data_IF_579106320709
#
_entry.id   IF_579106320709
#
_cell.length_a   1.000
_cell.length_b   1.000
_cell.length_c   1.000
_cell.angle_alpha   90.00
_cell.angle_beta   90.00
_cell.angle_gamma   90.00
#
_symmetry.space_group_name_H-M   'P 1'
#
loop_
_entity.id
_entity.type
_entity.pdbx_description
1 polymer ?
#
# COMPACT_ATOMS: atom_id res chain seq x y z
N UNK A 1 21.15 -0.57 8.10
CA UNK A 1 20.30 -1.53 8.49
C UNK A 1 20.35 -3.10 8.73
N UNK A 2 20.52 -3.45 10.18
CA UNK A 2 20.48 -4.61 10.17
C UNK A 2 19.80 -5.65 10.38
N UNK A 3 19.09 -6.38 9.74
CA UNK A 3 17.67 -6.91 10.00
C UNK A 3 18.13 -8.41 10.69
N UNK A 4 17.53 -8.44 11.32
CA UNK A 4 17.11 -10.07 12.28
C UNK A 4 16.40 -10.95 11.29
N UNK A 5 16.96 -12.46 11.29
CA UNK A 5 16.10 -13.34 10.42
C UNK A 5 14.62 -13.54 10.24
N UNK A 6 13.75 -13.09 11.53
CA UNK A 6 12.28 -12.75 12.10
C UNK A 6 11.85 -11.77 11.13
N UNK A 7 12.50 -10.56 11.56
CA UNK A 7 11.89 -9.14 10.09
C UNK A 7 12.00 -9.19 9.01
N UNK A 8 13.35 -10.37 8.64
CA UNK A 8 13.37 -10.43 7.12
C UNK A 8 12.11 -11.56 6.45
N UNK A 9 11.99 -12.22 7.51
CA UNK A 9 10.72 -13.58 7.09
C UNK A 9 9.60 -12.80 7.00
N UNK A 10 9.19 -11.71 8.39
CA UNK A 10 8.15 -11.32 8.43
C UNK A 10 7.81 -10.21 6.90
N UNK A 11 9.01 -9.41 6.31
CA UNK A 11 8.71 -8.58 5.53
C UNK A 11 8.51 -9.31 4.33
N UNK A 12 9.24 -10.17 3.91
CA UNK A 12 9.12 -10.84 2.43
C UNK A 12 7.44 -11.79 2.81
N UNK A 13 7.37 -12.31 3.89
CA UNK A 13 5.33 -12.56 3.94
C UNK A 13 5.01 -11.69 3.99
N UNK A 14 4.86 -10.20 4.13
CA UNK A 14 3.74 -9.11 3.76
C UNK A 14 4.41 -8.74 2.36
N UNK A 15 5.67 -9.31 1.59
CA UNK A 15 5.77 -8.61 0.16
C UNK A 15 4.85 -9.89 -0.68
N UNK A 16 4.94 -11.12 -0.31
CA UNK A 16 4.00 -12.22 -1.09
C UNK A 16 2.53 -11.98 -0.78
N UNK A 17 2.27 -11.20 0.47
CA UNK A 17 0.89 -11.18 0.80
C UNK A 17 0.38 -10.10 -0.27
N UNK A 18 1.42 -8.78 -0.40
CA UNK A 18 0.80 -7.83 -1.62
C UNK A 18 0.94 -8.04 -2.62
N UNK A 19 1.93 -9.23 -2.72
CA UNK A 19 1.97 -9.69 -4.56
C UNK A 19 0.66 -10.66 -4.91
N UNK A 20 0.18 -11.36 -3.51
CA UNK A 20 -0.81 -11.99 -4.16
C UNK A 20 -2.17 -11.17 -4.41
N UNK A 21 -2.75 -10.20 -3.50
CA UNK A 21 -3.93 -9.38 -3.75
C UNK A 21 -3.83 -8.38 -4.50
N UNK A 22 -2.87 -7.61 -4.80
CA UNK A 22 -2.22 -6.88 -5.66
C UNK A 22 -3.00 -7.06 -7.02
N UNK A 23 -2.77 -8.39 -7.78
CA UNK A 23 -3.60 -8.87 -9.21
C UNK A 23 -5.26 -8.76 -9.13
N UNK A 24 -5.60 -8.99 -7.99
CA UNK A 24 -7.16 -9.04 -7.54
C UNK A 24 -7.31 -7.37 -7.44
N UNK A 25 -7.96 -7.25 -9.02
CA UNK A 25 -8.60 -5.83 -9.37
C UNK A 25 -9.50 -5.39 -10.60
N UNK A 26 -10.58 -4.77 -9.64
CA UNK A 26 -11.76 -4.78 -10.90
C UNK A 26 -10.59 -3.37 -12.42
N UNK A 27 -11.35 -3.79 -13.02
CA UNK A 27 -10.69 -2.69 -14.55
C UNK A 27 -11.97 -1.75 -14.47
N UNK A 28 -11.33 -0.53 -14.90
CA UNK A 28 -12.10 0.61 -14.79
C UNK A 28 -12.16 1.64 -16.20
N UNK A 29 -13.04 2.28 -16.75
CA UNK A 29 -12.66 2.72 -17.85
C UNK A 29 -11.55 3.77 -18.19
N UNK A 30 -11.46 4.39 -17.32
CA UNK A 30 -10.45 5.18 -16.77
C UNK A 30 -9.38 4.82 -17.10
N UNK A 31 -8.70 3.69 -17.21
CA UNK A 31 -7.24 3.01 -17.52
C UNK A 31 -6.62 2.34 -15.87
N UNK A 32 -6.90 2.95 -15.06
CA UNK A 32 -6.13 2.81 -13.76
C UNK A 32 -7.39 1.59 -12.91
N UNK A 33 -6.74 0.64 -12.69
CA UNK A 33 -7.89 -0.37 -11.79
C UNK A 33 -7.87 -0.42 -10.29
N UNK A 34 -8.82 -0.32 -9.69
CA UNK A 34 -9.24 -0.95 -8.26
C UNK A 34 -8.77 -1.78 -8.60
N UNK A 35 -7.33 -2.14 -7.67
CA UNK A 35 -7.32 -3.29 -6.83
C UNK A 35 -6.59 -3.58 -5.41
N UNK A 36 -6.81 -4.82 -5.04
CA UNK A 36 -6.46 -4.80 -3.39
C UNK A 36 -5.16 -4.81 -3.38
N UNK A 37 -4.03 -3.69 -3.59
CA UNK A 37 -2.67 -3.61 -3.44
C UNK A 37 -2.84 -2.82 -2.07
N UNK A 38 -3.69 -1.72 -2.43
CA UNK A 38 -3.78 -0.89 -1.13
C UNK A 38 -4.48 -1.43 -0.26
N UNK A 39 -5.17 -2.11 0.09
CA UNK A 39 -5.39 -2.80 1.31
C UNK A 39 -4.43 -3.31 1.95
N UNK A 40 -3.70 -3.90 1.52
CA UNK A 40 -2.39 -5.12 1.83
C UNK A 40 -1.50 -3.90 1.37
N UNK A 41 -0.83 -2.72 1.54
CA UNK A 41 0.12 -2.36 1.43
C UNK A 41 -0.01 -1.38 3.16
N UNK A 42 -1.24 -1.17 3.47
CA UNK A 42 -2.11 -0.04 4.39
C UNK A 42 -2.23 -1.03 5.39
N UNK A 43 -1.84 -2.24 5.47
CA UNK A 43 -1.66 -3.78 6.21
C UNK A 43 -0.08 -4.17 6.80
N UNK A 44 0.79 -4.25 5.84
CA UNK A 44 2.02 -4.04 6.07
C UNK A 44 2.54 -2.66 6.66
N UNK A 45 1.88 -1.55 6.53
CA UNK A 45 2.06 -0.17 7.36
C UNK A 45 1.75 -0.54 8.56
N UNK A 46 0.88 -0.98 8.76
CA UNK A 46 0.03 -0.93 9.74
C UNK A 46 1.00 -1.82 10.99
N UNK A 47 0.70 -3.03 10.23
CA UNK A 47 1.53 -4.41 11.19
C UNK A 47 3.72 -4.02 11.29
N UNK A 48 3.83 -4.02 9.99
CA UNK A 48 5.28 -3.93 10.09
C UNK A 48 6.23 -2.15 10.59
N UNK A 49 4.86 -1.63 10.42
CA UNK A 49 5.33 0.08 10.74
C UNK A 49 6.02 0.24 9.76
N UNK A 50 6.44 1.57 9.79
CA UNK A 50 7.21 2.84 8.72
C UNK A 50 8.27 2.29 7.79
N UNK A 51 9.06 1.29 8.54
CA UNK A 51 10.28 0.97 8.11
C UNK A 51 10.17 -0.24 7.00
N UNK A 52 9.47 -1.58 7.84
CA UNK A 52 9.63 -2.86 7.40
C UNK A 52 8.40 -3.18 6.45
N UNK A 53 7.42 -1.85 6.60
CA UNK A 53 6.19 -1.89 5.62
C UNK A 53 6.49 -1.36 4.46
N UNK A 54 7.26 -0.54 4.64
CA UNK A 54 7.54 0.58 3.16
C UNK A 54 8.86 -0.60 2.26
N UNK A 55 9.63 -1.33 2.81
CA UNK A 55 10.63 -2.19 2.41
C UNK A 55 9.94 -3.30 1.93
N UNK A 56 8.85 -4.08 2.59
CA UNK A 56 8.02 -5.26 2.19
C UNK A 56 7.18 -4.66 0.49
N UNK A 57 6.73 -3.54 0.86
CA UNK A 57 6.15 -2.76 -0.42
C UNK A 57 7.25 -2.38 -1.25
N UNK A 58 8.40 -2.00 -1.34
CA UNK A 58 9.15 -1.97 -2.50
C UNK A 58 9.86 -3.36 -2.92
N UNK A 59 9.97 -4.07 -2.24
CA UNK A 59 10.26 -5.93 -2.51
C UNK A 59 9.26 -6.18 -3.51
N UNK A 60 7.93 -6.04 -3.54
CA UNK A 60 6.66 -6.38 -4.05
C UNK A 60 6.72 -5.52 -5.62
N UNK A 61 7.10 -4.01 -5.55
CA UNK A 61 7.58 -3.25 -6.42
C UNK A 61 8.40 -3.97 -7.05
N UNK A 62 9.67 -3.77 -7.14
CA UNK A 62 10.84 -4.60 -7.72
C UNK A 62 10.80 -6.31 -8.10
N UNK A 63 9.78 -6.66 -7.32
CA UNK A 63 9.41 -7.98 -8.09
C UNK A 63 8.20 -8.17 -9.26
N UNK A 64 7.57 -6.90 -9.15
CA UNK A 64 6.52 -6.64 -10.43
C UNK A 64 7.69 -5.72 -11.85
N UNK A 65 8.06 -5.36 -10.73
CA UNK A 65 9.07 -4.99 -12.27
C UNK A 65 10.40 -5.62 -13.11
N UNK A 66 10.87 -6.74 -12.53
CA UNK A 66 11.59 -7.77 -12.82
C UNK A 66 10.50 -8.82 -14.01
N UNK A 67 9.49 -8.78 -14.22
CA UNK A 67 8.53 -9.49 -14.76
C UNK A 67 8.05 -10.41 -14.00
N UNK A 68 7.40 -10.48 -12.86
CA UNK A 68 6.30 -11.64 -11.94
C UNK A 68 4.96 -10.69 -12.43
N UNK A 69 3.62 -11.91 -12.71
CA UNK A 69 2.73 -10.76 -12.85
C UNK A 69 2.28 -10.57 -11.52
N UNK A 70 2.65 -9.32 -10.69
CA UNK A 70 2.41 -9.54 -9.73
C UNK A 70 1.32 -8.32 -9.24
N UNK A 71 1.22 -7.00 -10.39
CA UNK A 71 0.80 -5.70 -10.36
C UNK A 71 -0.87 -6.24 -11.20
N UNK A 72 -1.64 -5.52 -10.45
CA UNK A 72 -3.55 -5.04 -11.03
C UNK A 72 -3.48 -5.54 -12.42
N UNK A 73 -4.36 -6.84 -12.22
CA UNK A 73 -4.81 -7.61 -13.72
C UNK A 73 -3.52 -8.94 -14.10
N UNK A 74 -3.04 -8.99 -13.06
CA UNK A 74 -1.48 -9.72 -13.55
C UNK A 74 -0.79 -9.22 -14.42
N UNK A 75 -0.54 -7.82 -14.50
CA UNK A 75 0.39 -7.09 -15.13
C UNK A 75 1.94 -7.17 -14.63
N UNK A 76 2.95 -6.99 -15.37
CA UNK A 76 4.39 -6.68 -15.02
C UNK A 76 5.27 -5.90 -15.62
N UNK A 77 6.17 -5.75 -15.35
CA UNK A 77 7.47 -5.70 -16.22
C UNK A 77 7.77 -3.92 -15.94
N UNK A 78 8.81 -3.33 -16.22
CA UNK A 78 8.95 -1.60 -15.40
C UNK A 78 7.97 -0.78 -16.86
N UNK A 79 7.75 -1.24 -18.06
CA UNK A 79 6.96 -0.42 -18.60
C UNK A 79 5.44 0.23 -17.85
N UNK A 80 5.27 -0.89 -17.07
CA UNK A 80 3.71 -0.41 -16.01
C UNK A 80 4.34 0.13 -15.34
N UNK A 81 4.99 0.39 -14.47
CA UNK A 81 5.50 1.60 -13.10
C UNK A 81 6.20 2.69 -13.67
N UNK A 82 6.67 2.96 -15.07
CA UNK A 82 6.88 3.95 -15.99
C UNK A 82 5.43 4.52 -16.93
N UNK A 83 4.55 3.50 -16.70
CA UNK A 83 3.51 3.81 -17.40
C UNK A 83 2.44 5.08 -16.88
N UNK A 84 0.98 4.90 -17.27
CA UNK A 84 0.08 6.20 -16.72
C UNK A 84 -0.23 5.66 -15.19
N UNK A 85 -0.25 3.98 -14.62
CA UNK A 85 -0.60 3.91 -12.87
C UNK A 85 0.93 3.98 -12.49
N UNK A 86 1.75 4.26 -12.72
CA UNK A 86 3.48 4.32 -12.45
C UNK A 86 3.29 5.08 -11.05
N UNK A 87 2.71 6.62 -10.97
CA UNK A 87 2.60 7.25 -9.68
C UNK A 87 2.18 6.69 -8.68
N UNK A 88 0.81 5.79 -9.19
CA UNK A 88 0.10 5.00 -7.94
C UNK A 88 1.03 3.98 -7.76
N UNK A 89 1.33 3.18 -8.09
CA UNK A 89 2.43 2.52 -7.68
C UNK A 89 3.82 2.46 -6.32
N UNK A 90 4.29 3.56 -7.16
CA UNK A 90 5.58 4.46 -6.71
C UNK A 90 4.50 5.17 -5.66
N UNK A 91 3.38 5.39 -5.52
CA UNK A 91 2.63 6.35 -4.23
C UNK A 91 2.37 5.26 -3.17
N UNK A 92 2.35 3.99 -3.41
CA UNK A 92 2.45 2.50 -2.02
C UNK A 92 3.24 2.71 -1.36
N UNK A 93 4.53 3.54 -1.48
CA UNK A 93 6.20 3.43 -0.73
C UNK A 93 5.40 4.59 0.45
N UNK A 94 4.83 5.68 0.08
CA UNK A 94 4.85 6.68 1.20
C UNK A 94 3.31 6.43 1.62
N UNK A 95 2.51 5.40 0.90
CA UNK A 95 1.29 5.37 1.52
C UNK A 95 1.59 4.11 2.78
N UNK A 96 2.43 3.25 2.53
CA UNK A 96 2.90 2.57 3.48
C UNK A 96 3.43 2.93 4.63
N UNK A 97 4.60 3.89 4.85
CA UNK A 97 5.24 4.70 5.46
C UNK A 97 4.21 5.53 5.89
N UNK A 98 3.71 6.62 5.78
CA UNK A 98 2.95 7.27 6.81
C UNK A 98 1.88 6.27 7.59
N UNK A 99 1.03 5.47 6.81
CA UNK A 99 0.54 4.57 7.71
C UNK A 99 1.36 4.04 9.04
N UNK A 100 2.01 3.54 8.57
CA UNK A 100 2.71 2.66 9.86
C UNK A 100 3.72 4.27 10.84
N UNK A 101 3.87 5.44 10.17
CA UNK A 101 4.51 6.14 11.17
C UNK A 101 3.61 6.57 11.99
N UNK A 102 2.34 6.93 11.65
CA UNK A 102 1.75 8.17 12.41
C UNK A 102 0.62 6.66 13.10
N UNK A 103 0.49 5.55 12.68
CA UNK A 103 -0.15 4.25 14.00
C UNK A 103 1.23 3.96 14.80
N UNK A 104 2.39 3.95 14.73
CA UNK A 104 3.56 3.83 15.78
C UNK A 104 3.77 4.96 16.39
N UNK A 105 3.48 6.54 16.26
CA UNK A 105 3.60 7.85 16.75
C UNK A 105 2.75 7.84 17.76
N UNK A 106 0.96 7.36 17.48
CA UNK A 106 0.03 7.91 18.29
C UNK A 106 -0.33 6.52 19.06
N UNK A 107 -0.22 4.96 18.79
CA UNK A 107 -0.06 4.09 19.33
C UNK A 107 0.28 3.65 20.50
N UNK A 108 -0.28 3.61 21.40
CA UNK A 108 0.56 3.52 23.00
C UNK A 108 0.92 2.11 23.26
N UNK A 109 0.99 1.69 24.29
CA UNK A 109 0.64 0.04 24.63
C UNK A 109 -0.56 -0.66 24.00
N UNK A 110 -1.57 -0.04 23.62
CA UNK A 110 -2.61 -0.69 23.28
C UNK A 110 -2.71 0.39 21.86
N UNK A 111 -3.39 -0.32 20.67
CA UNK A 111 -3.70 -0.69 19.22
C UNK A 111 -4.56 0.97 19.60
N UNK A 112 -4.13 2.18 18.55
CA UNK A 112 -5.01 3.16 18.38
C UNK A 112 -5.67 2.60 16.76
N UNK A 113 -6.85 2.55 16.75
CA UNK A 113 -7.66 2.69 15.46
C UNK A 113 -7.81 4.16 15.11
N UNK A 114 -7.96 5.39 15.65
CA UNK A 114 -7.92 6.44 15.24
C UNK A 114 -6.55 6.80 14.93
N UNK A 115 -5.68 6.55 15.65
CA UNK A 115 -4.98 7.06 14.53
C UNK A 115 -4.02 6.42 13.56
N UNK A 116 -4.51 4.67 13.24
CA UNK A 116 -4.86 3.77 12.38
C UNK A 116 -5.16 5.22 11.06
N UNK A 117 -6.62 4.96 11.23
CA UNK A 117 -7.10 5.28 10.54
C UNK A 117 -6.57 6.76 9.54
N UNK A 118 -6.22 7.74 10.83
CA UNK A 118 -5.43 8.88 10.33
C UNK A 118 -4.66 8.76 9.27
N UNK A 119 -3.46 7.68 9.64
CA UNK A 119 -2.71 7.15 8.85
C UNK A 119 -2.97 6.85 7.95
N UNK A 120 -3.93 6.19 7.49
CA UNK A 120 -4.52 5.03 6.31
C UNK A 120 -4.73 6.27 5.28
N UNK A 121 -5.87 7.73 5.77
CA UNK A 121 -6.34 8.83 5.08
C UNK A 121 -5.00 9.71 4.38
N UNK A 122 -4.45 10.14 5.43
CA UNK A 122 -3.18 11.23 4.96
C UNK A 122 -2.02 10.13 4.00
N UNK A 123 -1.78 8.70 4.36
CA UNK A 123 -1.35 8.25 3.12
C UNK A 123 -1.80 7.97 1.97
N UNK A 124 -3.27 8.07 1.97
CA UNK A 124 -4.23 7.88 0.85
C UNK A 124 -4.03 9.04 0.21
N UNK A 125 -3.97 10.18 0.63
CA UNK A 125 -4.58 11.66 0.32
C UNK A 125 -2.86 11.84 -0.54
N UNK A 126 -1.73 11.21 0.04
CA UNK A 126 -0.24 11.52 -0.79
C UNK A 126 -0.28 10.76 -1.86
N UNK A 127 -0.91 9.32 -1.78
CA UNK A 127 -1.08 8.18 -2.82
C UNK A 127 -1.82 9.18 -4.23
N UNK A 128 -2.95 9.75 -3.50
CA UNK A 128 -3.74 10.11 -5.20
C UNK A 128 -3.16 11.53 -5.47
N UNK A 129 -2.13 12.39 -4.48
CA UNK A 129 -1.61 13.65 -5.09
C UNK A 129 -0.47 12.96 -6.24
N UNK A 130 0.04 12.02 -5.84
CA UNK A 130 1.44 11.37 -6.27
C UNK A 130 0.90 10.59 -7.88
N UNK A 131 -0.38 9.43 -7.54
CA UNK A 131 -0.77 9.29 -8.47
C UNK A 131 -1.77 10.08 -9.76
N UNK A 132 -1.82 10.94 -9.22
CA UNK A 132 -2.70 11.98 -9.99
C UNK A 132 -2.16 12.61 -11.17
N UNK A 133 -1.02 13.27 -10.23
CA UNK A 133 0.02 14.22 -11.13
C UNK A 133 0.80 13.49 -11.96
N UNK A 134 1.09 12.29 -11.81
CA UNK A 134 1.57 11.57 -12.76
C UNK A 134 1.10 10.69 -13.75
N UNK A 135 -0.65 10.60 -13.52
CA UNK A 135 -1.43 10.39 -14.41
C UNK A 135 -1.38 11.42 -15.56
N UNK A 136 -1.78 12.77 -15.09
CA UNK A 136 -1.93 13.50 -15.48
C UNK A 136 -0.71 14.20 -16.79
N UNK A 137 0.61 14.07 -16.34
CA UNK A 137 1.59 14.11 -17.03
C UNK A 137 1.80 12.69 -17.95
N UNK A 138 1.41 11.73 -17.79
CA UNK A 138 1.61 10.74 -18.90
C UNK A 138 0.84 10.77 -20.10
N UNK A 139 -0.65 11.30 -19.47
CA UNK A 139 -2.09 11.33 -20.44
C UNK A 139 -2.07 12.43 -21.24
N UNK A 140 -1.81 13.73 -20.70
CA UNK A 140 -1.94 14.98 -21.08
C UNK A 140 -3.54 15.60 -20.60
N UNK A 141 -4.12 14.24 -20.07
CA UNK A 141 -5.28 15.17 -19.33
C UNK A 141 -5.58 15.88 -17.78
N UNK A 142 -6.51 16.77 -18.16
CA UNK A 142 -6.71 17.64 -16.83
C UNK A 142 -6.75 17.14 -15.70
N UNK A 143 -6.80 18.05 -14.65
CA UNK A 143 -7.23 17.64 -13.02
C UNK A 143 -8.38 16.94 -12.95
N UNK A 144 -9.18 17.75 -13.41
CA UNK A 144 -11.02 17.40 -13.43
C UNK A 144 -10.93 16.05 -14.12
N UNK A 145 -10.93 15.44 -15.15
CA UNK A 145 -10.81 14.62 -16.03
C UNK A 145 -10.07 13.75 -15.25
N UNK A 146 -8.80 13.75 -14.42
CA UNK A 146 -8.24 12.63 -14.02
C UNK A 146 -8.40 12.29 -12.57
N UNK A 147 -9.18 13.51 -11.70
CA UNK A 147 -10.16 12.74 -10.95
C UNK A 147 -11.20 11.93 -10.73
N UNK A 148 -11.94 12.54 -11.86
CA UNK A 148 -13.37 11.34 -12.27
C UNK A 148 -12.60 10.08 -12.62
N UNK A 149 -11.44 10.24 -13.08
CA UNK A 149 -10.91 8.61 -13.70
C UNK A 149 -10.63 7.71 -12.73
N UNK A 150 -9.89 8.34 -11.94
CA UNK A 150 -8.94 7.57 -10.80
C UNK A 150 -8.55 8.25 -9.50
N UNK A 151 -9.57 9.40 -8.82
CA UNK A 151 -9.78 9.34 -7.36
C UNK A 151 -11.21 9.10 -7.41
N UNK A 152 -12.12 9.23 -8.13
CA UNK A 152 -13.52 9.04 -7.73
C UNK A 152 -14.09 8.19 -7.80
N UNK A 153 -13.87 7.02 -8.31
CA UNK A 153 -14.48 6.01 -8.51
C UNK A 153 -13.54 4.56 -7.33
N UNK A 154 -12.95 5.68 -6.93
CA UNK A 154 -11.96 4.35 -5.85
C UNK A 154 -11.95 4.75 -4.44
N UNK A 155 -12.73 5.79 -4.16
CA UNK A 155 -13.10 6.24 -2.68
C UNK A 155 -14.12 5.42 -1.84
N UNK A 156 -14.79 4.83 -2.16
CA UNK A 156 -15.95 3.67 -1.78
C UNK A 156 -15.28 2.57 -1.57
N UNK A 157 -14.60 2.18 -2.32
CA UNK A 157 -13.50 0.78 -2.03
C UNK A 157 -12.41 1.04 -1.08
N UNK A 158 -11.56 2.11 -1.66
CA UNK A 158 -10.34 2.43 -0.09
C UNK A 158 -11.00 2.46 1.08
N UNK A 159 -12.63 3.28 1.30
CA UNK A 159 -13.08 3.28 2.28
C UNK A 159 -13.23 1.78 2.90
N UNK A 160 -14.16 1.26 2.60
CA UNK A 160 -13.72 -0.63 2.59
C UNK A 160 -12.70 -0.63 2.97
N UNK A 161 -11.58 -0.84 1.84
CA UNK A 161 -10.36 -1.04 2.66
C UNK A 161 -9.94 -0.78 4.07
N UNK A 162 -9.89 0.05 4.11
CA UNK A 162 -9.43 1.00 5.50
C UNK A 162 -9.84 0.68 6.84
N UNK A 163 -11.62 0.18 6.24
CA UNK A 163 -12.70 -0.29 7.34
C UNK A 163 -12.19 -1.48 7.87
N UNK A 164 -11.58 -2.61 6.88
CA UNK A 164 -11.33 -3.84 7.03
C UNK A 164 -9.82 -4.02 7.69
N UNK A 165 -8.84 -2.65 7.31
CA UNK A 165 -7.66 -3.10 7.73
C UNK A 165 -7.22 -2.31 9.01
N UNK A 166 -8.36 -1.46 9.35
CA UNK A 166 -8.83 -0.99 11.20
C UNK A 166 -9.57 -2.25 11.88
N UNK A 167 -9.92 -2.98 11.28
CA UNK A 167 -10.94 -4.58 11.99
C UNK A 167 -9.22 -5.65 12.10
N UNK A 168 -8.63 -5.74 11.13
CA UNK A 168 -7.57 -7.10 11.06
C UNK A 168 -6.56 -6.49 11.51
N UNK A 169 -5.88 -5.31 11.68
CA UNK A 169 -4.44 -4.79 11.84
C UNK A 169 -4.43 -5.11 13.46
N UNK A 170 -5.40 -4.54 14.18
CA UNK A 170 -5.25 -4.73 15.95
C UNK A 170 -5.30 -6.04 16.31
N UNK A 171 -6.10 -7.18 15.88
CA UNK A 171 -6.14 -8.39 15.91
C UNK A 171 -4.68 -9.12 15.69
N UNK A 172 -4.24 -8.69 14.69
CA UNK A 172 -2.87 -9.26 14.37
C UNK A 172 -1.59 -9.07 14.41
N UNK A 173 -1.43 -7.50 15.34
CA UNK A 173 -0.82 -7.07 15.93
C UNK A 173 0.28 -7.37 16.84
N UNK A 174 -0.51 -8.18 17.85
CA UNK A 174 -0.08 -9.08 19.16
C UNK A 174 0.60 -9.93 18.86
N UNK A 175 0.12 -11.15 17.76
CA UNK A 175 1.55 -12.32 17.08
C UNK A 175 2.54 -11.78 16.26
N UNK A 176 2.13 -10.31 15.36
CA UNK A 176 3.41 -9.93 14.74
C UNK A 176 4.40 -9.44 15.93
N UNK A 177 4.32 -8.30 16.90
CA UNK A 177 4.78 -8.03 17.94
C UNK A 177 5.54 -9.23 18.75
N UNK A 178 5.02 -10.37 19.00
CA UNK A 178 5.50 -11.51 19.90
C UNK A 178 6.73 -11.80 19.23
N UNK A 179 6.70 -12.33 17.49
CA UNK A 179 7.43 -12.59 16.89
C UNK A 179 8.61 -11.45 16.70
N UNK A 180 8.52 -10.31 16.32
CA UNK A 180 9.46 -9.11 16.75
C UNK A 180 9.99 -8.89 17.78
N UNK A 181 9.62 -9.18 19.13
CA UNK A 181 9.84 -9.01 20.48
C UNK A 181 10.63 -10.08 20.62
N UNK A 182 10.62 -11.44 20.21
CA UNK A 182 11.25 -12.35 20.56
C UNK A 182 12.76 -12.51 19.97
N UNK A 183 12.90 -11.24 19.07
CA UNK A 183 14.07 -11.09 18.26
C UNK A 183 15.61 -10.34 18.91
N UNK A 184 15.12 -9.91 20.11
CA UNK A 184 15.98 -9.77 21.22
C UNK A 184 16.53 -10.66 22.35
#
# INVERSE_FOLDING_TARGET
MHLNVKQMALTAMMAALISVLAPIAIPLTGGVPVSLATLAVMLAGALLKEKLGTLATLIYILIGMIGLPVFANYSSGAAIVFGMTGGYIIGYLPLAWITGLVYRRYSGEKPNVAALAAGMVLGTVVLYALGTAWFMKSTGMTLAASMAACVIPFLPGDVLKMVVVAILAPRLESSVSHVLAAAH
#
